data_IF_097872277086
#
_entry.id   IF_097872277086
#
_cell.length_a   1.000
_cell.length_b   1.000
_cell.length_c   1.000
_cell.angle_alpha   90.00
_cell.angle_beta   90.00
_cell.angle_gamma   90.00
#
_symmetry.space_group_name_H-M   'P 1'
#
loop_
_entity.id
_entity.type
_entity.pdbx_description
1 polymer ?
#
# COMPACT_ATOMS: atom_id res chain seq x y z
N UNK A 1 -5.50 -16.39 23.10
CA UNK A 1 -5.39 -14.61 22.97
C UNK A 1 -6.32 -14.44 22.24
N UNK A 2 -6.28 -12.58 22.09
CA UNK A 2 -7.02 -11.95 20.97
C UNK A 2 -6.53 -11.96 20.23
N UNK A 3 -6.96 -11.65 19.00
CA UNK A 3 -6.02 -11.41 18.06
C UNK A 3 -6.86 -9.84 17.13
N UNK A 4 -5.93 -9.56 16.38
CA UNK A 4 -6.67 -8.57 15.74
C UNK A 4 -6.17 -8.22 13.97
N UNK A 5 -6.86 -8.00 13.23
CA UNK A 5 -6.24 -8.33 11.67
C UNK A 5 -6.70 -6.59 11.15
N UNK A 6 -5.38 -6.32 10.78
CA UNK A 6 -5.00 -5.32 9.72
C UNK A 6 -5.19 -5.54 7.91
N UNK A 7 -5.71 -5.26 7.82
CA UNK A 7 -5.37 -4.85 5.83
C UNK A 7 -4.71 -4.19 5.75
N UNK A 8 -3.69 -3.79 4.92
CA UNK A 8 -3.14 -2.99 4.13
C UNK A 8 -2.97 -3.05 2.41
N UNK A 9 -4.13 -2.34 1.77
CA UNK A 9 -4.04 -2.61 0.58
C UNK A 9 -3.54 -1.07 -0.10
N UNK A 10 -2.87 -1.40 -1.85
CA UNK A 10 -2.12 -0.24 -2.58
C UNK A 10 -3.22 0.13 -3.12
N UNK A 11 -3.47 1.54 -3.49
CA UNK A 11 -4.53 2.06 -4.13
C UNK A 11 -4.61 1.64 -5.77
N UNK A 12 -5.68 2.07 -6.60
CA UNK A 12 -5.70 1.26 -7.89
C UNK A 12 -4.75 2.32 -8.51
N UNK A 13 -4.74 2.04 -10.07
CA UNK A 13 -4.07 2.76 -10.96
C UNK A 13 -4.50 4.07 -11.11
N UNK A 14 -3.19 5.06 -10.53
CA UNK A 14 -3.75 6.65 -10.90
C UNK A 14 -3.00 7.17 -12.00
N UNK A 15 -3.64 8.81 -12.22
CA UNK A 15 -3.15 9.02 -13.24
C UNK A 15 -1.50 9.22 -13.13
N UNK A 16 -1.09 9.33 -14.33
CA UNK A 16 0.44 9.70 -14.99
C UNK A 16 0.87 8.03 -14.33
N UNK A 17 0.98 7.24 -13.06
CA UNK A 17 1.20 6.13 -13.11
C UNK A 17 1.71 4.81 -14.66
N UNK A 18 0.98 5.12 -15.28
CA UNK A 18 0.56 4.36 -16.48
C UNK A 18 1.78 4.73 -17.48
N UNK A 19 2.05 6.09 -17.40
CA UNK A 19 2.92 6.49 -18.43
C UNK A 19 3.86 6.50 -17.78
N UNK A 20 4.33 5.60 -16.52
CA UNK A 20 5.89 5.48 -15.77
C UNK A 20 6.05 6.88 -14.76
N UNK A 21 5.39 7.71 -14.70
CA UNK A 21 5.67 9.05 -14.20
C UNK A 21 6.27 8.39 -12.73
N UNK A 22 6.69 9.40 -11.66
CA UNK A 22 6.82 9.10 -10.42
C UNK A 22 5.74 10.20 -9.76
N UNK A 23 4.68 9.12 -9.14
CA UNK A 23 3.84 10.10 -8.23
C UNK A 23 3.93 9.46 -7.32
N UNK A 24 4.18 10.29 -5.92
CA UNK A 24 4.26 10.39 -4.94
C UNK A 24 3.11 11.30 -4.14
N UNK A 25 3.18 12.60 -3.65
CA UNK A 25 2.45 13.25 -3.01
C UNK A 25 1.57 14.13 -3.75
N UNK A 26 1.91 13.65 -5.20
CA UNK A 26 0.61 14.57 -5.98
C UNK A 26 -0.44 13.94 -5.97
N UNK A 27 -1.48 14.77 -5.69
CA UNK A 27 -2.78 14.10 -5.53
C UNK A 27 -3.66 13.86 -7.11
N UNK A 28 -3.19 12.78 -7.75
CA UNK A 28 -4.05 12.54 -9.16
C UNK A 28 -4.90 11.54 -8.39
N UNK A 29 -5.76 11.41 -9.38
CA UNK A 29 -6.73 10.68 -9.14
C UNK A 29 -6.51 8.97 -10.01
N UNK A 30 -7.63 8.02 -9.16
CA UNK A 30 -7.35 7.15 -10.39
C UNK A 30 -8.10 7.54 -11.69
N UNK A 31 -7.16 6.50 -12.59
CA UNK A 31 -7.65 6.17 -13.97
C UNK A 31 -8.95 5.77 -14.50
N UNK A 32 -9.50 5.83 -15.31
CA UNK A 32 -10.76 5.15 -15.46
C UNK A 32 -10.48 3.35 -15.66
N UNK A 33 -9.52 2.98 -16.13
CA UNK A 33 -8.60 1.72 -16.03
C UNK A 33 -8.71 1.22 -14.81
N UNK A 34 -7.85 1.78 -13.95
CA UNK A 34 -8.07 1.64 -12.58
C UNK A 34 -9.34 1.61 -11.71
N UNK A 35 -10.22 2.34 -11.78
CA UNK A 35 -11.42 2.48 -11.22
C UNK A 35 -12.17 0.87 -12.08
N UNK A 36 -12.24 0.96 -13.05
CA UNK A 36 -12.69 -0.64 -13.55
C UNK A 36 -12.14 -2.08 -12.92
N UNK A 37 -10.96 -2.05 -12.93
CA UNK A 37 -10.07 -3.03 -12.20
C UNK A 37 -10.53 -3.09 -11.30
N UNK A 38 -10.60 -2.59 -10.08
CA UNK A 38 -10.99 -2.41 -8.59
C UNK A 38 -12.21 -3.34 -8.57
N UNK A 39 -13.33 -2.37 -9.62
CA UNK A 39 -14.76 -2.85 -9.78
C UNK A 39 -14.48 -4.65 -9.78
N UNK A 40 -13.97 -5.22 -10.74
CA UNK A 40 -13.71 -6.24 -11.44
C UNK A 40 -13.18 -7.01 -10.46
N UNK A 41 -11.76 -7.15 -9.56
CA UNK A 41 -11.42 -7.25 -8.63
C UNK A 41 -12.64 -7.38 -7.40
N UNK A 42 -12.75 -6.45 -6.89
CA UNK A 42 -14.01 -7.01 -6.14
C UNK A 42 -15.39 -7.35 -6.27
N UNK A 43 -15.59 -7.85 -7.90
CA UNK A 43 -16.33 -8.55 -8.14
C UNK A 43 -16.42 -9.71 -8.01
N UNK A 44 -14.83 -10.55 -8.37
CA UNK A 44 -14.10 -11.77 -8.24
C UNK A 44 -13.36 -12.28 -7.05
N UNK A 45 -13.14 -11.44 -6.17
CA UNK A 45 -12.34 -11.64 -4.92
C UNK A 45 -13.21 -10.68 -3.80
N UNK A 46 -12.96 -11.80 -2.81
CA UNK A 46 -13.87 -11.71 -1.22
C UNK A 46 -12.16 -10.56 -0.63
N UNK A 47 -13.01 -9.57 -0.20
CA UNK A 47 -12.22 -8.29 0.32
C UNK A 47 -12.42 -8.71 1.90
N UNK A 48 -11.59 -8.43 2.90
CA UNK A 48 -11.76 -8.34 3.82
C UNK A 48 -12.39 -7.58 4.78
N UNK A 49 -13.79 -7.86 5.79
CA UNK A 49 -14.03 -7.39 6.79
C UNK A 49 -13.67 -5.58 7.05
N UNK A 50 -14.32 -5.18 7.28
CA UNK A 50 -13.68 -3.65 7.84
C UNK A 50 -14.64 -3.31 9.09
N UNK A 51 -14.35 -3.55 10.84
CA UNK A 51 -14.46 -2.88 11.34
C UNK A 51 -14.54 -1.03 11.16
N UNK A 52 -13.18 -0.70 10.46
CA UNK A 52 -12.72 0.46 10.39
C UNK A 52 -12.09 0.77 9.44
N UNK A 53 -12.32 1.60 8.82
CA UNK A 53 -11.71 1.92 7.04
C UNK A 53 -10.86 3.27 7.30
N UNK A 54 -9.51 3.15 6.84
CA UNK A 54 -8.39 3.99 7.10
C UNK A 54 -7.86 4.15 5.81
N UNK A 55 -7.84 5.76 5.21
CA UNK A 55 -7.05 5.82 4.08
C UNK A 55 -6.24 7.07 4.16
N UNK A 56 -5.07 7.18 3.43
CA UNK A 56 -4.40 8.41 2.56
C UNK A 56 -5.43 9.10 2.32
N UNK A 57 -4.96 10.70 3.08
CA UNK A 57 -5.82 11.81 1.57
C UNK A 57 -5.79 12.09 0.73
N UNK A 58 -4.34 11.14 -0.33
CA UNK A 58 -4.82 11.46 -1.75
C UNK A 58 -5.97 10.82 -2.31
N UNK A 59 -6.38 11.46 -3.43
CA UNK A 59 -7.51 11.08 -4.13
C UNK A 59 -7.61 9.47 -4.63
N UNK A 60 -6.35 9.19 -4.80
CA UNK A 60 -6.47 7.56 -5.74
C UNK A 60 -6.67 6.42 -4.42
N UNK A 61 -5.91 6.79 -3.36
CA UNK A 61 -6.54 5.79 -2.17
C UNK A 61 -7.99 6.38 -1.76
N UNK A 62 -8.52 7.28 -1.66
CA UNK A 62 -9.76 7.82 -1.01
C UNK A 62 -10.68 7.13 -2.23
N UNK A 63 -10.81 7.34 -3.43
CA UNK A 63 -11.61 6.67 -4.74
C UNK A 63 -11.36 5.10 -4.19
N UNK A 64 -9.96 4.57 -4.08
CA UNK A 64 -10.20 2.97 -4.11
C UNK A 64 -10.98 2.75 -2.49
N UNK A 65 -10.90 3.49 -1.65
CA UNK A 65 -11.31 2.94 -0.46
C UNK A 65 -12.80 2.88 -0.51
N UNK A 66 -13.45 4.24 -1.48
CA UNK A 66 -15.12 4.51 -1.84
C UNK A 66 -15.61 2.95 -3.06
N UNK A 67 -14.55 2.82 -3.79
CA UNK A 67 -14.95 1.72 -4.72
C UNK A 67 -14.87 0.39 -3.84
N UNK A 68 -13.69 -0.07 -2.96
CA UNK A 68 -13.75 -1.38 -2.81
C UNK A 68 -15.18 -1.28 -1.17
N UNK A 69 -15.02 -0.40 -0.64
CA UNK A 69 -16.24 -0.47 0.88
C UNK A 69 -16.97 0.58 0.55
N UNK A 70 -18.01 0.71 -0.32
CA UNK A 70 -18.78 1.64 -0.25
C UNK A 70 -19.68 2.28 0.72
N UNK A 71 -19.66 1.33 1.39
CA UNK A 71 -20.59 1.34 2.99
C UNK A 71 -19.81 1.99 4.19
N UNK A 72 -18.78 1.79 3.89
CA UNK A 72 -17.68 2.30 5.39
C UNK A 72 -17.40 4.08 5.06
N UNK A 73 -17.36 4.66 5.89
CA UNK A 73 -16.89 6.20 5.81
C UNK A 73 -15.63 6.07 6.37
N UNK A 74 -14.17 6.46 5.61
CA UNK A 74 -13.11 6.07 5.69
C UNK A 74 -12.43 7.54 6.64
N UNK A 75 -11.43 6.88 7.51
CA UNK A 75 -10.85 7.93 8.16
C UNK A 75 -9.53 8.28 7.78
N UNK A 76 -9.50 9.50 7.43
CA UNK A 76 -8.39 10.02 7.03
C UNK A 76 -6.92 10.32 7.57
N UNK A 77 -6.00 9.56 7.49
CA UNK A 77 -4.24 9.55 7.99
C UNK A 77 -3.64 10.71 7.17
N UNK A 78 -3.25 11.60 7.70
CA UNK A 78 -2.20 12.63 6.70
C UNK A 78 -0.86 11.93 6.66
N UNK A 79 -0.70 11.17 8.13
CA UNK A 79 0.87 10.46 8.05
C UNK A 79 1.49 9.56 7.32
N UNK A 80 0.02 8.84 6.35
CA UNK A 80 0.34 8.01 5.17
C UNK A 80 0.23 8.58 3.89
N UNK A 81 0.36 9.88 3.82
CA UNK A 81 0.96 10.07 2.02
C UNK A 81 2.03 9.36 1.81
N UNK A 82 1.49 9.56 0.49
CA UNK A 82 3.16 8.34 -0.60
C UNK A 82 4.32 9.12 -0.32
N UNK A 83 5.53 9.14 -0.19
CA UNK A 83 7.17 9.93 -0.44
C UNK A 83 7.00 11.15 -1.51
N UNK A 84 7.50 12.24 -1.30
CA UNK A 84 7.18 13.22 -2.44
C UNK A 84 8.68 13.32 -2.95
N UNK A 85 8.63 13.20 -3.87
CA UNK A 85 9.81 13.29 -5.05
C UNK A 85 10.38 14.45 -5.34
N UNK A 86 10.09 15.34 -4.86
CA UNK A 86 10.35 16.49 -5.04
C UNK A 86 11.06 17.38 -6.71
N UNK A 87 11.78 17.40 -6.90
CA UNK A 87 12.10 17.79 -8.38
C UNK A 87 11.91 16.40 -9.83
N UNK A 88 11.43 15.21 -9.07
CA UNK A 88 11.19 13.92 -10.46
C UNK A 88 9.59 13.95 -9.82
N UNK A 89 9.12 14.61 -9.17
CA UNK A 89 7.60 14.64 -8.85
C UNK A 89 6.67 14.86 -10.65
N UNK A 90 6.19 13.59 -10.61
CA UNK A 90 4.95 13.87 -12.19
C UNK A 90 6.32 13.69 -13.20
N UNK A 91 7.24 13.12 -13.29
CA UNK A 91 8.21 12.84 -14.51
C UNK A 91 8.56 11.71 -14.42
N UNK A 92 8.99 11.31 -15.94
CA UNK A 92 8.82 9.73 -16.36
C UNK A 92 10.72 9.45 -16.23
N UNK A 93 11.44 8.64 -16.03
CA UNK A 93 12.34 8.33 -16.29
C UNK A 93 13.09 8.61 -17.44
N UNK A 94 12.54 8.70 -19.21
CA UNK A 94 13.11 9.56 -20.17
C UNK A 94 13.53 11.36 -19.77
N UNK A 95 12.72 11.74 -19.32
CA UNK A 95 12.63 12.91 -18.78
C UNK A 95 13.67 13.37 -17.44
N UNK A 96 14.00 12.75 -16.86
CA UNK A 96 15.15 12.57 -15.60
C UNK A 96 16.52 12.18 -16.27
N UNK A 97 16.66 11.51 -17.84
CA UNK A 97 17.93 10.52 -18.05
C UNK A 97 19.51 11.70 -17.80
N UNK A 98 18.70 13.23 -18.04
CA UNK A 98 19.70 13.72 -18.17
C UNK A 98 20.20 14.66 -17.15
N UNK A 99 19.05 14.66 -16.07
CA UNK A 99 19.45 15.07 -15.00
C UNK A 99 20.57 14.58 -13.75
N UNK A 100 21.28 15.44 -13.37
CA UNK A 100 22.86 15.31 -12.73
C UNK A 100 22.71 14.14 -11.22
N UNK A 101 21.60 14.20 -11.10
CA UNK A 101 21.63 13.09 -10.24
C UNK A 101 20.47 12.22 -10.30
N UNK A 102 19.97 11.37 -11.08
CA UNK A 102 19.31 10.74 -11.46
C UNK A 102 19.75 9.25 -11.71
N UNK A 103 20.96 9.23 -12.44
CA UNK A 103 21.34 7.56 -12.08
C UNK A 103 21.96 7.10 -10.80
N UNK A 104 22.58 7.91 -9.94
CA UNK A 104 22.89 7.99 -8.51
C UNK A 104 21.69 7.81 -7.87
N UNK A 105 20.69 8.52 -7.84
CA UNK A 105 19.59 8.12 -7.10
C UNK A 105 19.11 6.69 -7.09
N UNK A 106 18.73 6.50 -8.70
CA UNK A 106 17.99 5.26 -8.93
C UNK A 106 19.64 4.20 -8.83
N UNK A 107 20.18 4.09 -7.88
CA UNK A 107 21.92 3.23 -7.99
C UNK A 107 21.27 3.50 -6.36
N UNK A 108 20.44 3.84 -6.26
CA UNK A 108 20.62 4.23 -4.51
C UNK A 108 21.97 4.33 -3.58
N UNK A 109 22.64 5.33 -4.06
CA UNK A 109 23.24 6.48 -3.20
C UNK A 109 23.26 6.12 -1.81
N UNK A 110 23.85 6.31 -0.79
CA UNK A 110 23.16 6.46 0.60
C UNK A 110 23.55 8.13 0.65
N UNK A 111 22.28 8.75 1.00
CA UNK A 111 21.83 10.11 1.59
C UNK A 111 21.65 10.89 0.27
N UNK A 112 21.48 10.13 -1.13
CA UNK A 112 21.05 11.21 -1.54
C UNK A 112 19.20 10.78 -2.04
N UNK A 113 18.75 12.11 -2.26
CA UNK A 113 17.22 12.26 -2.42
C UNK A 113 17.44 13.20 -3.55
N UNK A 114 16.31 13.07 -4.44
CA UNK A 114 15.63 14.06 -5.29
C UNK A 114 15.81 15.12 -4.85
N UNK A 115 16.78 16.65 -5.60
CA UNK A 115 16.08 17.76 -4.82
C UNK A 115 14.81 17.66 -4.61
N UNK A 116 14.97 18.69 -3.36
CA UNK A 116 13.81 19.38 -2.56
C UNK A 116 12.58 18.00 -2.14
N UNK A 117 13.37 16.69 -2.72
CA UNK A 117 12.65 15.38 -2.21
C UNK A 117 11.88 15.81 -0.64
N UNK A 118 10.98 15.12 0.24
CA UNK A 118 11.11 14.54 1.30
C UNK A 118 12.27 13.77 1.77
N UNK A 119 12.87 14.02 3.14
CA UNK A 119 14.42 13.09 3.46
C UNK A 119 13.45 12.23 4.02
N UNK A 120 14.73 10.97 3.70
CA UNK A 120 13.90 9.05 4.10
C UNK A 120 13.69 9.54 5.28
N UNK A 121 14.42 9.93 5.95
CA UNK A 121 14.49 9.65 7.77
C UNK A 121 13.01 10.24 8.08
N UNK A 122 12.54 11.57 7.68
CA UNK A 122 11.52 12.46 7.71
C UNK A 122 10.32 11.65 7.16
N UNK A 123 10.09 11.00 6.28
CA UNK A 123 8.95 9.97 5.41
C UNK A 123 8.91 8.86 6.55
N UNK A 124 9.82 8.00 6.87
CA UNK A 124 9.77 6.41 7.88
C UNK A 124 9.71 6.93 9.23
N UNK A 125 9.73 8.16 10.05
CA UNK A 125 9.17 8.67 11.17
C UNK A 125 7.71 8.84 10.96
N UNK A 126 7.42 9.46 9.75
CA UNK A 126 5.88 10.22 9.40
C UNK A 126 5.10 8.84 9.37
N UNK A 127 5.30 8.04 8.69
CA UNK A 127 4.73 6.28 8.15
C UNK A 127 4.56 5.48 9.42
N UNK A 128 6.01 5.30 10.05
CA UNK A 128 6.18 4.53 11.00
C UNK A 128 4.99 5.20 12.88
N UNK A 129 5.38 6.46 12.40
CA UNK A 129 4.68 6.97 13.57
C UNK A 129 3.50 6.86 13.52
N UNK A 130 2.77 7.24 12.26
CA UNK A 130 1.31 6.95 12.26
C UNK A 130 1.07 5.06 12.32
N UNK A 131 1.52 4.43 11.77
CA UNK A 131 1.58 3.02 11.69
C UNK A 131 1.11 2.44 13.48
N UNK A 132 1.88 3.08 14.41
CA UNK A 132 2.18 2.72 15.47
C UNK A 132 0.57 3.25 16.39
N UNK A 133 0.69 4.33 16.10
CA UNK A 133 -0.46 4.88 16.85
C UNK A 133 -1.96 4.23 16.21
N UNK A 134 -2.07 4.02 14.98
CA UNK A 134 -3.04 3.34 14.48
C UNK A 134 -3.26 1.81 15.43
N UNK A 135 -2.03 1.05 15.15
CA UNK A 135 -2.18 -0.54 16.00
C UNK A 135 -2.69 0.22 17.45
N UNK A 136 -1.69 0.90 17.98
CA UNK A 136 -2.08 0.83 19.54
C UNK A 136 -3.96 1.54 19.64
N UNK A 137 -3.92 2.46 18.94
CA UNK A 137 -5.58 2.34 18.70
C UNK A 137 -6.58 1.28 18.35
N UNK A 138 -6.15 0.26 17.50
CA UNK A 138 -7.08 -0.91 17.49
C UNK A 138 -7.04 -2.00 18.75
N UNK A 139 -5.31 -1.41 19.15
CA UNK A 139 -5.54 -2.02 20.89
C UNK A 139 -6.29 -2.12 21.86
N UNK A 140 -6.25 -0.87 22.12
CA UNK A 140 -6.66 -0.03 23.27
C UNK A 140 -8.51 0.06 23.15
N UNK A 141 -8.95 0.17 21.64
CA UNK A 141 -10.36 0.28 21.27
C UNK A 141 -11.22 -1.39 21.06
N UNK A 142 -10.02 -2.38 21.06
CA UNK A 142 -10.57 -3.42 20.80
C UNK A 142 -11.12 -3.98 19.60
N UNK A 143 -10.94 -2.92 18.23
CA UNK A 143 -11.48 -2.91 16.56
C UNK A 143 -10.59 -4.28 16.50
N UNK A 144 -11.35 -5.12 15.95
CA UNK A 144 -10.57 -6.92 15.82
C UNK A 144 -10.23 -6.67 13.83
N UNK A 145 -10.81 -5.84 13.21
CA UNK A 145 -10.89 -6.57 11.96
C UNK A 145 -11.07 -3.82 11.59
N UNK A 146 -9.76 -3.93 10.86
CA UNK A 146 -9.47 -2.87 9.97
C UNK A 146 -8.85 -3.30 8.89
N UNK A 147 -8.88 -1.87 7.88
CA UNK A 147 -8.42 -2.00 6.54
C UNK A 147 -7.79 -0.71 6.39
N UNK A 148 -6.61 -0.06 5.71
CA UNK A 148 -5.84 0.69 5.28
C UNK A 148 -5.80 1.07 3.52
N UNK A 149 -6.41 1.84 2.87
CA UNK A 149 -5.86 2.02 1.87
C UNK A 149 -4.54 3.21 1.76
N UNK A 150 -3.66 2.46 1.10
CA UNK A 150 -2.49 3.81 0.97
C UNK A 150 -1.87 3.17 0.25
N UNK A 151 -0.42 3.34 -0.36
CA UNK A 151 0.57 3.18 -1.19
C UNK A 151 1.66 1.67 -1.49
N UNK A 152 2.31 1.69 -2.71
CA UNK A 152 3.00 0.76 -2.43
C UNK A 152 4.45 0.80 -1.74
N UNK A 153 5.16 1.82 -2.17
CA UNK A 153 6.08 2.87 -0.75
C UNK A 153 6.02 2.56 0.44
N UNK A 154 4.95 2.71 1.06
CA UNK A 154 4.52 2.47 2.49
C UNK A 154 4.20 0.80 2.90
N UNK A 155 3.77 0.76 1.77
CA UNK A 155 3.23 -0.94 2.15
C UNK A 155 4.86 -1.59 2.49
N UNK A 156 5.33 -1.27 1.12
CA UNK A 156 7.06 -1.93 1.51
C UNK A 156 7.95 -1.64 2.97
N UNK A 157 7.93 -0.43 2.84
CA UNK A 157 8.47 0.14 3.99
C UNK A 157 7.42 -0.26 5.18
N UNK A 158 6.75 -0.36 5.85
CA UNK A 158 5.92 -0.93 6.77
C UNK A 158 6.31 -2.40 7.08
N UNK A 159 6.29 -3.10 6.45
CA UNK A 159 6.35 -4.33 6.05
C UNK A 159 7.52 -4.97 6.57
N UNK A 160 8.90 -4.39 5.90
CA UNK A 160 9.81 -4.54 5.74
C UNK A 160 10.38 -3.97 7.38
N UNK A 161 9.58 -3.20 7.98
CA UNK A 161 9.82 -2.87 9.56
C UNK A 161 9.13 -3.80 10.46
N UNK A 162 8.27 -3.84 10.35
CA UNK A 162 6.95 -4.14 11.41
C UNK A 162 6.94 -6.05 11.14
N UNK A 163 6.88 -6.42 9.38
CA UNK A 163 6.43 -7.44 9.15
C UNK A 163 7.33 -9.12 9.74
N UNK A 164 6.93 -10.11 9.72
CA UNK A 164 7.27 -11.76 9.92
C UNK A 164 6.31 -12.34 8.66
N UNK A 165 7.29 -13.16 8.20
CA UNK A 165 8.78 -13.44 8.15
C UNK A 165 9.46 -12.48 7.90
N UNK A 166 10.64 -11.87 8.28
CA UNK A 166 11.24 -10.68 8.02
C UNK A 166 11.27 -10.87 6.21
N UNK A 167 11.53 -9.81 5.39
CA UNK A 167 11.73 -10.12 4.49
C UNK A 167 12.01 -8.34 3.93
N UNK A 168 13.21 -8.85 2.53
CA UNK A 168 13.90 -7.27 2.47
C UNK A 168 12.89 -5.94 1.92
N UNK A 169 12.76 -5.05 1.51
CA UNK A 169 11.38 -4.20 1.06
C UNK A 169 10.86 -4.19 -0.12
N UNK A 170 11.55 -5.31 -1.29
CA UNK A 170 11.15 -5.00 -2.53
C UNK A 170 10.28 -6.65 -2.69
N UNK A 171 10.52 -7.37 -1.61
CA UNK A 171 9.82 -8.70 -1.71
C UNK A 171 7.86 -8.26 -1.14
N UNK A 172 7.47 -6.97 -0.41
CA UNK A 172 6.37 -7.02 0.05
C UNK A 172 5.46 -6.01 -1.32
N UNK A 173 5.94 -5.60 -2.74
CA UNK A 173 5.59 -5.11 -3.62
C UNK A 173 4.24 -5.47 -3.53
N UNK A 174 3.28 -5.40 -4.37
CA UNK A 174 1.80 -5.70 -4.78
C UNK A 174 1.25 -4.63 -5.14
N UNK A 175 -0.14 -5.65 -6.01
CA UNK A 175 -0.76 -4.71 -7.56
C UNK A 175 -1.74 -3.93 -6.64
N UNK A 176 -2.22 -3.40 -7.54
CA UNK A 176 -3.26 -1.84 -7.23
C UNK A 176 -4.56 -2.62 -6.99
N UNK A 177 -5.14 -2.82 -6.10
CA UNK A 177 -6.21 -2.90 -5.03
C UNK A 177 -5.90 -4.16 -4.18
N UNK A 178 -5.06 -4.81 -4.54
CA UNK A 178 -4.24 -5.90 -3.32
C UNK A 178 -3.32 -5.41 -2.57
N UNK A 179 -2.88 -6.46 -1.76
CA UNK A 179 -1.91 -6.25 -0.60
C UNK A 179 -2.00 -7.11 0.72
N UNK A 180 -1.68 -7.13 1.67
CA UNK A 180 -1.73 -8.40 3.03
C UNK A 180 -2.39 -7.89 4.19
N UNK A 181 -2.64 -9.06 4.35
CA UNK A 181 -3.52 -9.38 5.98
C UNK A 181 -2.82 -9.51 7.11
N UNK A 182 -2.49 -9.08 7.88
CA UNK A 182 -1.66 -9.09 8.98
C UNK A 182 -2.47 -9.53 10.29
N UNK A 183 -2.11 -10.15 10.93
CA UNK A 183 -2.58 -10.62 12.30
C UNK A 183 -1.29 -9.75 13.48
N UNK A 184 -2.39 -8.94 14.22
CA UNK A 184 -1.84 -8.43 15.14
C UNK A 184 -1.63 -9.32 16.59
N UNK A 185 -1.03 -9.85 17.91
CA UNK A 185 -1.30 -9.90 18.42
C UNK A 185 -0.31 -9.23 19.92
N UNK A 186 -1.21 -8.65 20.65
CA UNK A 186 -0.81 -7.58 21.84
C UNK A 186 0.89 -8.09 22.51
N UNK A 187 0.99 -9.33 22.65
CA UNK A 187 2.53 -10.01 23.27
C UNK A 187 3.28 -9.83 22.35
N UNK A 188 3.40 -10.12 20.37
CA UNK A 188 4.05 -9.65 19.37
C UNK A 188 4.09 -7.91 19.56
N UNK A 189 3.48 -7.18 19.26
CA UNK A 189 3.13 -5.77 19.74
C UNK A 189 4.05 -5.31 20.82
N UNK A 190 4.07 -5.76 22.03
CA UNK A 190 4.11 -4.56 23.03
C UNK A 190 6.16 -5.46 23.14
N UNK A 191 5.98 -6.62 22.69
CA UNK A 191 7.34 -7.20 22.47
C UNK A 191 8.51 -6.69 21.64
N UNK A 192 8.11 -6.18 20.38
CA UNK A 192 9.54 -5.42 19.52
C UNK A 192 8.18 -4.90 18.41
N UNK A 193 7.22 -4.56 18.58
CA UNK A 193 6.38 -3.71 17.24
C UNK A 193 6.53 -4.85 16.28
N UNK A 194 6.07 -6.24 16.34
CA UNK A 194 6.23 -6.90 15.25
C UNK A 194 4.64 -8.02 15.01
N UNK A 195 4.43 -7.91 14.12
CA UNK A 195 3.07 -8.18 13.38
C UNK A 195 3.30 -9.47 12.46
N UNK A 196 2.49 -10.45 12.00
CA UNK A 196 2.85 -11.41 10.97
C UNK A 196 1.88 -11.10 9.85
N UNK A 197 2.35 -11.20 8.98
CA UNK A 197 1.77 -11.46 7.73
C UNK A 197 1.38 -13.00 7.12
N UNK A 198 0.12 -12.73 6.94
CA UNK A 198 -1.07 -14.31 7.27
C UNK A 198 -1.54 -14.51 5.80
N UNK A 199 -1.41 -13.33 5.04
CA UNK A 199 -2.12 -13.55 3.94
C UNK A 199 -1.93 -12.55 2.55
N UNK A 200 -1.99 -12.88 1.67
CA UNK A 200 -2.50 -11.72 0.61
C UNK A 200 -4.04 -11.38 0.40
N UNK A 201 -4.28 -10.84 0.14
CA UNK A 201 -5.09 -9.72 -0.16
C UNK A 201 -5.90 -9.13 -1.31
N UNK A 202 -7.13 -9.51 -1.86
CA UNK A 202 -8.03 -9.87 -1.39
C UNK A 202 -7.83 -11.40 -1.66
N UNK A 203 -8.71 -11.85 -1.12
CA UNK A 203 -8.73 -13.91 -0.93
C UNK A 203 -9.79 -14.00 -1.71
N UNK A 204 -9.31 -15.01 -2.51
CA UNK A 204 -10.31 -15.95 -3.63
C UNK A 204 -11.47 -16.76 -3.30
N UNK A 205 -12.64 -16.36 -3.63
CA UNK A 205 -13.26 -17.02 -3.04
C UNK A 205 -13.53 -18.74 -2.40
N UNK A 206 -13.68 -18.89 -1.54
CA UNK A 206 -13.85 -20.56 -1.12
C UNK A 206 -14.13 -21.55 -1.65
N UNK A 207 -15.16 -21.30 -2.46
CA UNK A 207 -16.00 -22.09 -3.06
C UNK A 207 -14.89 -22.89 -4.87
N UNK A 208 -14.23 -23.73 -4.55
CA UNK A 208 -13.66 -24.20 -5.12
C UNK A 208 -14.48 -25.00 -6.86
N UNK A 209 -15.51 -24.89 -6.84
CA UNK A 209 -16.58 -25.43 -7.30
C UNK A 209 -17.13 -24.28 -9.12
N UNK A 210 -16.76 -23.04 -8.63
CA UNK A 210 -16.87 -22.16 -10.18
C UNK A 210 -15.58 -21.28 -10.99
N UNK A 211 -14.36 -22.20 -10.27
CA UNK A 211 -13.00 -21.33 -10.99
C UNK A 211 -12.40 -22.96 -11.85
N UNK A 212 -12.19 -22.68 -13.37
CA UNK A 212 -11.56 -23.35 -13.97
C UNK A 212 -10.00 -23.60 -13.33
N UNK A 213 -10.10 -25.11 -13.28
CA UNK A 213 -8.25 -25.25 -12.31
C UNK A 213 -6.71 -24.74 -12.75
N UNK A 214 -6.75 -23.73 -14.02
CA UNK A 214 -5.47 -23.66 -14.34
C UNK A 214 -5.39 -22.15 -14.38
N UNK A 215 -6.26 -21.04 -13.78
CA UNK A 215 -5.73 -19.98 -13.64
C UNK A 215 -5.68 -18.60 -12.54
N UNK A 216 -4.61 -19.31 -11.42
CA UNK A 216 -4.32 -18.18 -10.05
C UNK A 216 -4.84 -16.32 -10.61
N UNK A 217 -5.34 -15.91 -10.35
CA UNK A 217 -5.75 -14.92 -10.51
C UNK A 217 -4.51 -13.71 -10.64
N UNK A 218 -4.07 -14.11 -9.47
CA UNK A 218 -2.69 -13.11 -9.10
C UNK A 218 -1.51 -13.72 -9.93
N UNK A 219 -1.68 -14.65 -10.77
CA UNK A 219 -0.51 -14.90 -12.00
C UNK A 219 -0.82 -13.88 -13.53
N UNK A 220 -2.31 -13.07 -13.04
CA UNK A 220 -1.99 -12.30 -14.31
C UNK A 220 -1.84 -11.22 -13.90
N UNK A 221 -1.93 -10.30 -12.74
CA UNK A 221 -1.25 -9.07 -12.07
C UNK A 221 0.03 -8.98 -11.63
N UNK A 222 0.67 -9.74 -12.56
CA UNK A 222 2.25 -9.25 -12.56
C UNK A 222 2.45 -8.09 -13.94
N UNK A 223 2.36 -6.57 -13.14
CA UNK A 223 2.64 -5.79 -14.10
C UNK A 223 4.07 -5.91 -14.74
N UNK A 224 4.11 -5.86 -16.03
CA UNK A 224 5.51 -5.72 -16.98
C UNK A 224 5.91 -4.58 -16.89
N UNK A 225 6.85 -4.20 -16.11
CA UNK A 225 7.59 -2.54 -15.84
C UNK A 225 7.98 -2.17 -14.66
N UNK A 226 8.25 -2.28 -13.61
CA UNK A 226 9.19 -1.66 -12.77
C UNK A 226 10.42 -2.15 -12.60
N UNK A 227 11.06 -1.39 -13.66
CA UNK A 227 12.57 -1.16 -13.76
C UNK A 227 13.25 -0.24 -12.88
#
# INVERSE_FOLDING_TARGET
>A
MKSYYLTLLRHGLAEGESEGRYIGDTDAPLTREGKQQLCDLRGALQYPHADALFTSPLARCRETAALLYPDAKPIVLDGLREYYFGEYENKTPPELEDHPLYHRWLAGEPGLTPPFAEALEDFQDRIFGTFTKLVGGLLKTGTTHAVVVTHGGIIMALLARFGLPEAEMHEWLTPGGCGFLLRITPMLWSGGEKLEVVAMAPEEPEDEDELPPERSLWLELEEPGLV
#
